data_IF_953791955304
#
_entry.id   IF_953791955304
#
_cell.length_a   1.000
_cell.length_b   1.000
_cell.length_c   1.000
_cell.angle_alpha   90.00
_cell.angle_beta   90.00
_cell.angle_gamma   90.00
#
_symmetry.space_group_name_H-M   'P 1'
#
loop_
_entity.id
_entity.type
_entity.pdbx_description
1 polymer ?
#
# COMPACT_ATOMS: atom_id res chain seq x y z
N UNK A 1 7.74 -5.52 16.91
CA UNK A 1 6.56 -4.71 15.63
C UNK A 1 7.18 -3.40 15.46
N UNK A 2 7.16 -3.11 14.16
CA UNK A 2 7.42 -2.11 13.55
C UNK A 2 5.65 -1.44 12.54
N UNK A 3 5.29 -0.58 13.46
CA UNK A 3 4.17 -0.08 13.02
C UNK A 3 3.78 0.78 12.31
N UNK A 4 4.94 1.99 12.10
CA UNK A 4 4.92 2.93 10.82
C UNK A 4 6.34 2.86 9.79
N UNK A 5 6.19 3.60 9.19
CA UNK A 5 7.28 3.82 7.82
C UNK A 5 8.54 3.96 8.91
N UNK A 6 8.01 5.11 9.52
CA UNK A 6 8.99 6.19 10.44
C UNK A 6 9.85 5.24 10.70
N UNK A 7 9.14 4.35 11.94
CA UNK A 7 10.11 3.19 12.84
C UNK A 7 10.90 2.39 12.10
N UNK A 8 10.26 1.77 10.76
CA UNK A 8 11.45 0.84 9.93
C UNK A 8 12.49 1.33 9.32
N UNK A 9 12.19 2.76 9.14
CA UNK A 9 13.04 3.60 8.64
C UNK A 9 14.66 3.84 9.20
N UNK A 10 13.68 4.05 10.64
CA UNK A 10 15.22 4.39 11.42
C UNK A 10 16.12 3.27 11.91
N UNK A 11 15.80 2.10 11.50
CA UNK A 11 16.30 0.41 10.89
C UNK A 11 17.24 0.17 9.95
N UNK A 12 16.23 0.23 8.90
CA UNK A 12 16.85 0.38 7.80
C UNK A 12 17.87 1.40 6.66
N UNK A 13 17.67 2.51 7.12
CA UNK A 13 18.79 3.68 6.85
C UNK A 13 20.05 3.75 7.28
N UNK A 14 20.30 3.27 8.59
CA UNK A 14 21.79 3.24 8.66
C UNK A 14 22.67 2.08 8.21
N UNK A 15 21.56 1.26 7.76
CA UNK A 15 22.71 -0.09 7.04
C UNK A 15 22.95 0.13 5.55
N UNK A 16 22.17 0.71 5.12
CA UNK A 16 22.79 1.60 3.65
C UNK A 16 22.54 -0.01 2.63
N UNK A 17 21.98 -0.70 2.23
CA UNK A 17 21.86 -1.77 2.08
C UNK A 17 20.96 -1.54 1.08
N UNK A 18 21.35 -1.56 -0.66
CA UNK A 18 21.21 -1.76 -1.75
C UNK A 18 19.78 -2.60 -2.31
N UNK A 19 19.54 -3.55 -1.57
CA UNK A 19 18.42 -4.70 -1.55
C UNK A 19 17.82 -4.91 -0.45
N UNK A 20 17.68 -3.87 0.47
CA UNK A 20 17.06 -3.58 1.68
C UNK A 20 16.00 -2.41 1.57
N UNK A 21 15.03 -2.66 1.47
CA UNK A 21 13.77 -1.48 1.75
C UNK A 21 12.53 -2.10 2.85
N UNK A 22 11.59 -0.84 2.45
CA UNK A 22 10.12 -1.22 3.59
C UNK A 22 9.57 -1.48 2.47
N UNK A 23 8.25 -2.37 3.18
CA UNK A 23 6.99 -2.92 2.74
C UNK A 23 5.67 -1.61 3.24
N UNK A 24 5.41 -0.53 2.41
CA UNK A 24 4.18 0.42 2.55
C UNK A 24 3.08 -0.69 2.74
N UNK A 25 2.60 -1.01 3.60
CA UNK A 25 1.01 -1.91 3.35
C UNK A 25 -0.25 -1.01 4.21
N UNK A 26 -0.90 -0.56 3.07
CA UNK A 26 -1.89 0.28 3.23
C UNK A 26 -2.80 0.25 3.86
N UNK A 27 -3.20 -1.44 4.55
CA UNK A 27 -4.39 -1.41 5.39
C UNK A 27 -3.74 -1.40 7.11
N UNK A 28 -2.44 -1.93 7.15
CA UNK A 28 -1.69 -1.38 8.15
C UNK A 28 -1.50 0.16 8.76
N UNK A 29 -1.20 0.96 7.47
CA UNK A 29 -0.83 2.40 7.99
C UNK A 29 -2.14 2.96 7.81
N UNK A 30 -3.43 2.29 7.21
CA UNK A 30 -4.17 2.83 7.69
C UNK A 30 -4.94 2.91 9.51
N UNK A 31 -4.11 1.78 10.14
CA UNK A 31 -4.15 1.93 11.43
C UNK A 31 -3.47 2.55 12.03
N UNK A 32 -2.14 3.10 11.25
CA UNK A 32 -1.12 3.12 12.78
C UNK A 32 -0.41 4.50 11.99
N UNK A 33 -0.83 5.06 10.48
CA UNK A 33 -0.33 6.36 9.94
C UNK A 33 -1.22 7.53 10.96
N UNK A 34 -0.65 8.78 10.85
CA UNK A 34 -2.04 9.88 10.99
C UNK A 34 -1.93 10.30 9.76
N UNK A 35 -1.09 10.58 8.49
CA UNK A 35 -1.23 10.47 7.15
C UNK A 35 -0.28 9.62 6.26
N UNK A 36 -0.97 8.91 5.63
CA UNK A 36 -0.56 7.96 4.46
C UNK A 36 0.53 8.70 3.80
N UNK A 37 0.08 9.60 2.76
CA UNK A 37 0.66 10.54 1.84
C UNK A 37 2.16 11.14 2.37
N UNK A 38 1.91 11.58 3.32
CA UNK A 38 3.38 12.21 4.00
C UNK A 38 3.76 11.22 4.32
N UNK A 39 3.58 10.04 5.15
CA UNK A 39 4.65 8.85 5.48
C UNK A 39 5.25 8.67 4.25
N UNK A 40 4.55 8.12 2.85
CA UNK A 40 5.35 7.61 1.92
C UNK A 40 6.43 8.85 1.47
N UNK A 41 6.02 10.28 1.26
CA UNK A 41 6.73 11.13 1.16
C UNK A 41 8.22 11.18 2.00
N UNK A 42 7.76 11.03 2.93
CA UNK A 42 8.80 11.13 4.07
C UNK A 42 9.65 9.90 3.98
N UNK A 43 9.49 9.09 3.44
CA UNK A 43 10.18 7.42 3.17
C UNK A 43 10.43 7.16 1.76
N UNK A 44 10.36 8.06 0.53
CA UNK A 44 10.25 8.18 -0.44
C UNK A 44 11.57 6.65 -0.50
N UNK A 45 12.89 7.04 -0.38
CA UNK A 45 13.87 6.42 -0.83
C UNK A 45 14.14 4.86 -0.30
N UNK A 46 13.51 4.61 0.75
CA UNK A 46 13.58 3.08 1.38
C UNK A 46 12.21 2.55 0.92
N UNK A 47 10.87 2.85 0.45
CA UNK A 47 10.01 1.78 -0.43
C UNK A 47 10.34 0.92 -1.14
N UNK A 48 10.33 -0.27 -0.90
CA UNK A 48 10.87 -1.00 -1.58
C UNK A 48 9.57 -2.46 -2.49
N UNK A 49 8.50 -1.81 -1.64
CA UNK A 49 6.72 -2.74 -2.42
C UNK A 49 6.09 -1.80 -1.69
N UNK A 50 4.76 -2.42 -1.97
CA UNK A 50 3.55 -1.83 -1.56
C UNK A 50 2.87 -2.63 -1.57
N UNK A 51 1.86 -3.12 -0.47
CA UNK A 51 0.70 -3.83 -0.67
C UNK A 51 -0.32 -2.71 -0.27
N UNK A 52 -1.53 -3.39 -1.14
CA UNK A 52 -2.69 -2.34 -1.86
C UNK A 52 -4.06 -3.19 -0.72
N UNK A 53 -4.54 -2.96 0.15
CA UNK A 53 -5.55 -3.19 0.42
C UNK A 53 -6.26 -2.04 1.35
N UNK A 54 -7.67 -2.07 0.96
CA UNK A 54 -8.44 -0.78 1.96
C UNK A 54 -8.36 -0.96 3.09
N UNK A 55 -9.24 0.40 4.24
CA UNK A 55 -9.30 0.17 5.52
C UNK A 55 -9.93 -0.88 6.09
N UNK A 56 -10.64 -1.75 5.39
CA UNK A 56 -11.38 -2.41 5.74
C UNK A 56 -10.57 -4.21 5.30
N UNK A 57 -9.35 -4.53 4.41
CA UNK A 57 -8.47 -5.43 4.32
C UNK A 57 -9.18 -5.87 3.08
N UNK A 58 -10.31 -5.25 2.12
CA UNK A 58 -10.91 -5.43 1.19
C UNK A 58 -10.06 -5.00 -0.01
N UNK A 59 -10.46 -4.99 -1.75
CA UNK A 59 -10.11 -4.40 -3.16
C UNK A 59 -10.11 -3.02 -2.67
N UNK A 60 -9.27 -1.84 -3.05
CA UNK A 60 -8.89 -0.74 -2.96
C UNK A 60 -10.79 -0.33 -3.43
N UNK A 61 -10.75 0.99 -2.87
CA UNK A 61 -11.89 1.68 -3.19
C UNK A 61 -13.36 0.85 -2.46
N UNK A 62 -13.24 -0.22 -1.17
CA UNK A 62 -14.53 -0.46 -0.73
C UNK A 62 -14.43 -0.01 0.83
N UNK A 63 -13.72 0.41 0.72
CA UNK A 63 -13.30 1.16 2.72
C UNK A 63 -13.57 2.59 2.65
N UNK A 64 -12.15 3.15 3.69
CA UNK A 64 -12.22 4.79 3.51
C UNK A 64 -10.80 4.71 3.30
N UNK A 65 -9.88 4.40 3.25
CA UNK A 65 -8.34 4.75 2.28
C UNK A 65 -8.53 6.06 1.14
N UNK A 66 -7.91 6.88 1.13
CA UNK A 66 -7.70 7.80 0.16
C UNK A 66 -6.60 7.53 -1.13
N UNK A 67 -7.23 6.12 -1.88
CA UNK A 67 -6.23 5.23 -2.38
C UNK A 67 -5.68 7.30 -4.01
N UNK A 68 -6.51 7.84 -3.87
CA UNK A 68 -6.49 8.97 -5.06
C UNK A 68 -5.16 9.87 -4.48
N UNK A 69 -4.86 10.09 -3.02
CA UNK A 69 -4.24 10.90 -2.11
C UNK A 69 -2.73 9.83 -2.21
N UNK A 70 -3.12 8.65 -2.07
CA UNK A 70 -1.96 7.45 -1.97
C UNK A 70 -1.11 7.65 -3.34
N UNK A 71 -1.52 6.98 -4.41
CA UNK A 71 -0.92 7.11 -5.79
C UNK A 71 -0.40 8.48 -6.49
N UNK A 72 -0.92 9.60 -6.21
CA UNK A 72 -0.04 10.61 -5.72
C UNK A 72 1.42 10.94 -5.28
N UNK A 73 0.80 10.66 -3.66
CA UNK A 73 2.54 10.03 -3.26
C UNK A 73 3.43 9.44 -3.84
N UNK A 74 2.98 8.36 -4.08
CA UNK A 74 4.31 7.17 -5.43
C UNK A 74 4.14 7.53 -6.14
N UNK A 75 3.13 8.38 -7.49
CA UNK A 75 3.82 9.38 -8.47
C UNK A 75 4.85 10.27 -7.98
N UNK A 76 4.61 11.27 -6.93
CA UNK A 76 5.53 12.38 -6.80
C UNK A 76 6.61 12.02 -6.69
N UNK A 77 6.84 10.62 -5.49
CA UNK A 77 8.36 9.63 -5.59
C UNK A 77 9.43 9.10 -6.49
N UNK A 78 8.27 9.27 -7.61
CA UNK A 78 8.25 8.42 -8.98
C UNK A 78 8.84 6.83 -8.62
N UNK A 79 7.83 6.65 -7.24
CA UNK A 79 7.69 4.90 -7.55
C UNK A 79 7.47 4.14 -8.90
N UNK A 80 8.61 3.25 -8.90
CA UNK A 80 8.00 1.94 -10.04
C UNK A 80 8.65 0.75 -9.97
N UNK A 81 8.24 0.82 -8.38
CA UNK A 81 8.14 -0.70 -7.56
C UNK A 81 7.25 -1.50 -8.00
N UNK A 82 6.56 -3.09 -7.74
CA UNK A 82 5.59 -3.55 -7.69
C UNK A 82 4.41 -3.04 -6.69
N UNK A 83 3.18 -3.06 -7.36
CA UNK A 83 2.29 -3.15 -6.02
C UNK A 83 1.46 -4.40 -6.39
N UNK A 84 1.26 -4.95 -4.64
CA UNK A 84 0.76 -6.06 -4.86
C UNK A 84 -0.58 -6.25 -4.39
N UNK A 85 -1.53 -6.73 -4.62
CA UNK A 85 -3.09 -6.63 -4.15
C UNK A 85 -3.00 -7.86 -2.64
N UNK A 86 -3.33 -7.20 -1.63
CA UNK A 86 -3.64 -8.27 -0.11
C UNK A 86 -5.11 -8.43 0.84
N UNK A 87 -5.87 -8.74 -0.08
CA UNK A 87 -7.41 -8.56 0.20
C UNK A 87 -7.43 -9.61 0.68
N UNK A 88 -7.96 -9.86 1.91
CA UNK A 88 -8.41 -10.76 2.12
C UNK A 88 -9.98 -10.41 3.10
N UNK A 89 -11.35 -11.39 3.14
CA UNK A 89 -12.46 -11.46 3.73
C UNK A 89 -12.22 -12.68 4.71
N UNK A 90 -12.72 -12.49 5.86
CA UNK A 90 -13.28 -13.18 6.76
C UNK A 90 -13.95 -14.48 6.04
N UNK A 91 -13.90 -15.81 5.82
CA UNK A 91 -15.05 -16.84 5.06
C UNK A 91 -13.87 -17.51 4.30
N UNK A 92 -14.98 -17.80 3.32
CA UNK A 92 -14.74 -19.34 2.09
C UNK A 92 -13.71 -18.14 1.10
N UNK A 93 -11.89 -18.60 1.17
CA UNK A 93 -10.80 -17.53 0.25
C UNK A 93 -11.75 -18.22 -1.58
N UNK A 94 -11.98 -19.60 -1.81
CA UNK A 94 -12.65 -19.46 -3.23
C UNK A 94 -13.80 -18.75 -3.25
N UNK A 95 -14.71 -18.19 -2.68
CA UNK A 95 -15.97 -17.25 -2.72
C UNK A 95 -15.44 -15.83 -2.89
N UNK A 96 -14.49 -15.54 -1.92
CA UNK A 96 -14.15 -14.12 -2.12
C UNK A 96 -13.14 -13.97 -3.38
N UNK A 97 -12.44 -15.24 -3.50
CA UNK A 97 -11.05 -15.11 -5.10
C UNK A 97 -12.41 -14.93 -6.34
N UNK A 98 -13.27 -15.43 -6.14
CA UNK A 98 -14.30 -14.94 -7.80
C UNK A 98 -14.47 -13.87 -7.40
N UNK A 99 -15.46 -13.54 -6.50
CA UNK A 99 -16.35 -11.88 -6.49
C UNK A 99 -14.64 -10.93 -6.56
N UNK A 100 -13.70 -11.27 -5.59
CA UNK A 100 -12.08 -9.87 -6.23
C UNK A 100 -11.70 -9.80 -7.57
N UNK A 101 -12.06 -10.98 -8.65
CA UNK A 101 -11.73 -11.21 -10.10
C UNK A 101 -12.72 -10.54 -10.60
N UNK A 102 -13.80 -10.87 -10.31
CA UNK A 102 -15.28 -9.62 -11.23
C UNK A 102 -14.78 -8.14 -11.02
N UNK A 103 -14.13 -7.58 -9.80
CA UNK A 103 -14.63 -6.48 -9.08
C UNK A 103 -12.84 -5.80 -9.96
N UNK A 104 -11.94 -6.52 -9.91
CA UNK A 104 -10.56 -6.39 -10.05
C UNK A 104 -10.48 -5.34 -11.12
N UNK A 105 -11.09 -5.64 -11.92
CA UNK A 105 -11.12 -4.45 -13.65
C UNK A 105 -11.63 -2.82 -13.02
N UNK A 106 -12.14 -2.46 -12.17
CA UNK A 106 -12.74 -1.32 -11.76
C UNK A 106 -11.45 -0.92 -10.65
N UNK A 107 -11.10 -1.66 -9.74
CA UNK A 107 -9.66 -1.52 -8.84
C UNK A 107 -8.55 -1.01 -9.74
N UNK A 108 -8.64 -1.58 -10.80
CA UNK A 108 -7.33 -1.47 -11.74
C UNK A 108 -7.25 -0.17 -12.41
N UNK A 109 -8.77 -0.09 -12.95
CA UNK A 109 -8.94 1.25 -13.42
C UNK A 109 -8.56 2.58 -12.90
N UNK A 110 -9.07 2.27 -11.49
CA UNK A 110 -8.53 3.41 -10.71
C UNK A 110 -7.15 3.90 -10.48
N UNK A 111 -6.40 3.09 -10.14
CA UNK A 111 -4.79 2.77 -10.20
C UNK A 111 -4.36 3.22 -11.86
N UNK A 112 -4.81 2.68 -12.48
CA UNK A 112 -3.98 2.83 -13.72
C UNK A 112 -4.64 4.46 -14.14
N UNK A 113 -5.96 5.24 -13.17
CA UNK A 113 -5.70 6.89 -13.72
C UNK A 113 -4.55 7.68 -13.27
N UNK A 114 -3.88 6.96 -11.68
CA UNK A 114 -2.98 7.68 -10.97
C UNK A 114 -1.18 8.05 -11.49
N UNK A 115 -1.47 6.88 -12.41
CA UNK A 115 0.20 6.45 -13.63
C UNK A 115 -0.08 7.50 -14.68
#
# INVERSE_FOLDING_TARGET
MLNRLAEAASLVAPLAHPNLGIVADLFHMALEELDIPAAILENSTLIGHVHLADSNRRLPGLGTTDFKQVFNSLSRIKYSGWLALECDEPGNNLVHAAWNLDHLQECLAMIRQAF
#
